data_IF_319508812375
#
_entry.id   IF_319508812375
#
_cell.length_a   1.000
_cell.length_b   1.000
_cell.length_c   1.000
_cell.angle_alpha   90.00
_cell.angle_beta   90.00
_cell.angle_gamma   90.00
#
_symmetry.space_group_name_H-M   'P 1'
#
loop_
_entity.id
_entity.type
_entity.pdbx_description
1 polymer ?
#
# COMPACT_ATOMS: atom_id res chain seq x y z
N UNK A 1 17.46 -6.75 -16.48
CA UNK A 1 17.70 -5.57 -15.44
C UNK A 1 17.81 -4.54 -15.74
N UNK A 2 17.75 -3.57 -15.13
CA UNK A 2 18.31 -2.14 -15.83
C UNK A 2 19.38 -1.33 -14.97
N UNK A 3 19.80 -2.21 -14.14
CA UNK A 3 21.13 -1.63 -12.96
C UNK A 3 21.99 -1.76 -13.91
N UNK A 4 23.05 -1.06 -14.01
CA UNK A 4 24.42 -1.13 -13.99
C UNK A 4 25.20 -2.72 -13.69
N UNK A 5 26.18 -3.43 -14.24
CA UNK A 5 26.73 -4.24 -13.22
C UNK A 5 27.09 -3.84 -12.23
N UNK A 6 26.84 -4.62 -10.80
CA UNK A 6 27.88 -4.23 -9.65
C UNK A 6 28.66 -5.81 -9.18
N UNK A 7 29.77 -5.60 -8.49
CA UNK A 7 30.57 -6.81 -7.68
C UNK A 7 29.29 -7.24 -6.99
N UNK A 8 29.63 -8.79 -6.60
CA UNK A 8 28.58 -8.97 -5.34
C UNK A 8 28.97 -8.27 -4.30
N UNK A 9 28.36 -7.89 -3.60
CA UNK A 9 28.12 -7.47 -1.98
C UNK A 9 27.44 -7.94 -1.35
N UNK A 10 28.15 -8.68 -0.05
CA UNK A 10 26.94 -8.94 1.10
C UNK A 10 25.73 -8.17 1.09
N UNK A 11 25.97 -6.91 1.48
CA UNK A 11 24.96 -5.94 1.60
C UNK A 11 23.79 -6.01 0.65
N UNK A 12 23.72 -6.54 -0.36
CA UNK A 12 23.25 -7.12 -1.94
C UNK A 12 22.09 -8.34 -1.23
N UNK A 13 22.61 -9.04 -0.34
CA UNK A 13 22.18 -10.18 -0.32
C UNK A 13 21.19 -10.48 0.65
N UNK A 14 20.31 -11.74 0.75
CA UNK A 14 19.57 -12.38 1.81
C UNK A 14 18.52 -10.70 2.44
N UNK A 15 17.73 -10.66 1.06
CA UNK A 15 16.49 -9.43 1.45
C UNK A 15 17.12 -7.94 1.19
N UNK A 16 18.30 -7.80 1.31
CA UNK A 16 19.13 -6.21 1.72
C UNK A 16 18.75 -6.12 0.32
N UNK A 17 18.65 -6.46 -0.91
CA UNK A 17 18.54 -6.14 -2.08
C UNK A 17 17.40 -5.28 -2.32
N UNK A 18 16.32 -5.35 -1.74
CA UNK A 18 15.10 -4.56 -1.69
C UNK A 18 15.34 -2.84 -1.04
N UNK A 19 16.02 -3.10 -0.61
CA UNK A 19 16.70 -1.51 0.07
C UNK A 19 17.56 -0.67 -0.97
N UNK A 20 17.94 -1.03 -1.74
CA UNK A 20 18.31 -0.48 -3.15
C UNK A 20 17.25 -0.09 -4.01
N UNK A 21 17.74 1.08 -4.09
CA UNK A 21 16.95 1.65 -5.80
C UNK A 21 17.24 0.94 -6.98
N UNK A 22 17.84 0.58 -6.89
CA UNK A 22 18.70 -0.39 -8.18
C UNK A 22 17.72 -1.79 -8.74
N UNK A 23 18.18 -2.81 -7.28
CA UNK A 23 17.37 -3.94 -7.36
C UNK A 23 15.82 -3.77 -6.64
N UNK A 24 15.54 -2.92 -5.48
CA UNK A 24 14.23 -2.85 -5.14
C UNK A 24 13.29 -1.67 -5.33
N UNK A 25 12.12 -2.20 -4.10
CA UNK A 25 10.83 -1.54 -4.26
C UNK A 25 10.64 -0.89 -2.47
N UNK A 26 12.01 -0.94 -1.74
CA UNK A 26 11.77 -0.49 -0.61
C UNK A 26 10.75 -1.03 0.56
N UNK A 27 10.44 -0.52 1.45
CA UNK A 27 9.17 -0.87 2.18
C UNK A 27 8.02 -0.78 1.86
N UNK A 28 8.08 0.32 1.01
CA UNK A 28 6.18 0.61 0.44
C UNK A 28 6.19 0.07 -0.61
N UNK A 29 6.84 -0.70 -1.32
CA UNK A 29 6.55 -1.85 -2.89
C UNK A 29 6.33 -3.07 -1.87
N UNK A 30 7.14 -3.25 -0.80
CA UNK A 30 7.26 -4.92 -0.13
C UNK A 30 5.93 -4.89 0.36
N UNK A 31 5.28 -4.27 1.14
CA UNK A 31 4.71 -4.48 2.16
C UNK A 31 3.27 -3.57 1.66
N UNK A 32 3.34 -2.41 0.93
CA UNK A 32 1.89 -1.90 0.68
C UNK A 32 1.22 -2.52 -0.07
N UNK A 33 1.35 -3.50 -0.42
CA UNK A 33 0.09 -4.75 -1.03
C UNK A 33 -0.84 -5.49 0.04
N UNK A 34 0.24 -5.59 1.36
CA UNK A 34 -0.38 -6.09 2.47
C UNK A 34 -0.85 -5.01 3.11
N UNK A 35 -0.78 -4.19 2.76
CA UNK A 35 -1.47 -2.93 3.81
C UNK A 35 -2.66 -1.93 3.27
N UNK A 36 -2.61 -1.82 2.03
CA UNK A 36 -3.28 -0.95 1.24
C UNK A 36 -4.47 -1.69 0.77
N UNK A 37 -4.47 -2.64 0.25
CA UNK A 37 -5.36 -3.31 -0.92
C UNK A 37 -6.10 -3.16 -0.41
N UNK A 38 -7.19 -3.32 0.78
CA UNK A 38 -8.04 -3.35 1.41
C UNK A 38 -9.18 -1.90 1.45
N UNK A 39 -7.96 -1.05 1.61
CA UNK A 39 -8.55 0.87 1.86
C UNK A 39 -8.26 0.72 0.27
N UNK A 40 -7.81 -0.07 -0.63
CA UNK A 40 -7.59 0.59 -2.72
C UNK A 40 -8.72 0.00 -2.84
N UNK A 41 -9.22 -1.24 -2.64
CA UNK A 41 -10.33 -1.92 -3.60
C UNK A 41 -11.52 -1.31 -2.86
N UNK A 42 -12.24 -1.20 -1.56
CA UNK A 42 -12.97 -1.01 -0.83
C UNK A 42 -13.35 0.23 -0.94
N UNK A 43 -12.38 1.17 -1.54
CA UNK A 43 -12.36 2.73 -0.90
C UNK A 43 -12.55 3.28 -2.85
N UNK A 44 -12.44 2.29 -3.46
CA UNK A 44 -12.15 2.30 -5.12
C UNK A 44 -11.67 3.77 -5.52
N UNK A 45 -10.13 3.31 -4.61
CA UNK A 45 -9.54 4.32 -5.38
C UNK A 45 -8.84 5.22 -6.44
N UNK A 46 -8.61 4.01 -6.99
CA UNK A 46 -7.70 4.24 -7.89
C UNK A 46 -6.06 4.59 -8.19
N UNK A 47 -6.20 5.80 -9.19
CA UNK A 47 -4.70 6.15 -9.42
C UNK A 47 -4.85 7.98 -7.97
N UNK A 48 -3.72 7.61 -7.08
CA UNK A 48 -3.60 9.74 -6.91
C UNK A 48 -3.26 10.47 -7.65
N UNK A 49 -3.85 11.86 -7.00
CA UNK A 49 -3.50 12.71 -8.03
C UNK A 49 -2.25 14.06 -7.67
N UNK A 50 -2.02 13.28 -6.88
CA UNK A 50 -0.80 14.16 -5.44
C UNK A 50 0.30 13.34 -4.60
N UNK A 51 1.18 12.90 -4.62
CA UNK A 51 2.22 12.36 -3.99
C UNK A 51 3.04 13.39 -3.46
N UNK A 52 3.24 13.03 -2.15
CA UNK A 52 3.97 14.13 -1.09
C UNK A 52 4.53 13.69 0.00
N UNK A 53 6.13 13.31 0.06
CA UNK A 53 7.00 13.20 1.33
C UNK A 53 7.18 13.52 2.08
N UNK A 54 6.41 13.75 2.99
CA UNK A 54 6.34 14.73 3.94
C UNK A 54 7.57 14.36 4.99
N UNK A 55 8.50 13.10 5.21
CA UNK A 55 9.09 12.73 6.42
C UNK A 55 10.14 11.52 5.50
N UNK A 56 11.49 11.94 5.53
CA UNK A 56 12.58 11.09 5.19
C UNK A 56 13.74 10.99 5.73
N UNK A 57 14.13 10.12 7.01
CA UNK A 57 14.97 9.84 7.40
C UNK A 57 16.01 9.63 6.57
N UNK A 58 17.57 10.21 6.61
CA UNK A 58 18.45 9.69 5.76
C UNK A 58 18.68 9.16 3.83
N UNK A 59 17.70 9.81 3.51
CA UNK A 59 17.54 10.42 2.45
C UNK A 59 18.51 10.40 1.42
N UNK A 60 19.07 9.58 0.66
CA UNK A 60 20.52 9.41 -0.40
C UNK A 60 19.80 8.90 -1.85
N UNK A 61 20.55 8.90 -2.23
CA UNK A 61 20.55 8.83 -4.19
C UNK A 61 20.83 7.10 -4.12
N UNK A 62 21.23 6.44 -3.43
CA UNK A 62 21.19 4.98 -3.69
C UNK A 62 20.48 3.93 -2.81
N UNK A 63 20.06 4.03 -1.46
CA UNK A 63 19.38 3.31 -0.64
C UNK A 63 17.93 4.40 -0.50
N UNK A 64 16.79 3.30 -0.12
CA UNK A 64 15.46 3.83 0.50
C UNK A 64 15.99 4.32 1.75
N UNK A 65 15.06 5.23 2.18
CA UNK A 65 14.79 6.28 3.39
C UNK A 65 14.69 4.82 5.00
N UNK A 66 15.52 5.31 5.85
CA UNK A 66 15.76 4.45 7.23
C UNK A 66 14.38 4.57 7.93
N UNK A 67 13.66 5.75 7.63
CA UNK A 67 11.81 6.25 7.65
C UNK A 67 11.18 7.25 7.04
N UNK A 68 10.10 6.95 6.64
CA UNK A 68 9.38 7.29 5.50
C UNK A 68 7.71 7.71 6.11
N UNK A 69 7.49 8.80 5.49
CA UNK A 69 5.84 9.39 5.75
C UNK A 69 5.62 9.76 4.45
N UNK A 70 4.67 9.49 3.52
CA UNK A 70 4.61 9.96 2.56
C UNK A 70 2.55 10.06 2.62
N UNK A 71 2.36 10.87 2.23
CA UNK A 71 1.19 11.78 1.82
C UNK A 71 0.70 11.39 0.24
N UNK A 72 -0.43 10.74 0.15
CA UNK A 72 -1.30 10.46 -1.08
C UNK A 72 -2.53 10.80 -1.41
N UNK A 73 -2.86 11.90 -2.28
CA UNK A 73 -4.13 11.91 -2.16
C UNK A 73 -5.03 11.50 -3.23
N UNK A 74 -6.08 11.02 -3.14
CA UNK A 74 -7.38 10.58 -4.11
C UNK A 74 -8.67 11.59 -3.84
N UNK A 75 -8.49 11.90 -5.43
CA UNK A 75 -10.03 13.04 -5.29
C UNK A 75 -11.06 12.14 -5.32
N UNK A 76 -12.43 12.98 -5.16
CA UNK A 76 -13.33 12.34 -5.02
C UNK A 76 -13.75 10.74 -6.16
N UNK A 77 -14.71 10.01 -5.85
CA UNK A 77 -15.29 9.22 -6.97
C UNK A 77 -16.30 9.05 -6.70
N UNK A 78 -17.35 8.88 -7.81
CA UNK A 78 -18.88 8.52 -7.51
C UNK A 78 -19.35 9.75 -6.63
N UNK A 79 -19.95 8.37 -5.60
CA UNK A 79 -20.31 8.99 -4.01
C UNK A 79 -19.57 8.88 -2.57
N UNK A 80 -18.42 8.64 -3.33
CA UNK A 80 -16.81 8.78 -2.17
C UNK A 80 -16.44 9.78 -1.80
N UNK A 81 -16.27 10.60 -1.33
CA UNK A 81 -15.44 12.06 -0.70
C UNK A 81 -13.66 11.72 -1.25
N UNK A 82 -13.56 12.33 -0.96
CA UNK A 82 -11.74 12.43 -1.12
C UNK A 82 -11.35 11.86 -0.08
N UNK A 83 -10.03 11.13 -0.26
CA UNK A 83 -9.01 10.63 0.83
C UNK A 83 -7.88 10.67 0.52
N UNK A 84 -7.56 10.94 1.86
CA UNK A 84 -5.77 11.20 1.77
C UNK A 84 -5.51 9.93 2.91
N UNK A 85 -4.36 9.55 2.02
CA UNK A 85 -3.37 7.96 2.87
C UNK A 85 -2.10 8.68 3.02
N UNK A 86 -2.04 7.96 4.60
CA UNK A 86 -0.57 9.01 5.00
C UNK A 86 0.21 7.44 5.41
N UNK A 87 1.01 6.71 4.30
CA UNK A 87 1.83 5.92 4.96
C UNK A 87 3.56 6.31 5.82
N UNK A 88 2.72 5.32 6.63
CA UNK A 88 4.13 5.50 7.56
C UNK A 88 5.21 4.03 7.78
N UNK A 89 6.45 4.40 7.50
CA UNK A 89 7.47 3.07 7.94
C UNK A 89 8.32 3.47 8.40
N UNK A 90 9.16 2.59 8.75
CA UNK A 90 10.51 2.58 9.82
C UNK A 90 10.30 2.59 11.41
N UNK A 91 10.98 2.19 12.13
CA UNK A 91 10.77 2.08 13.36
C UNK A 91 10.63 2.95 14.81
N UNK A 92 11.11 4.22 14.11
CA UNK A 92 11.23 5.61 14.91
C UNK A 92 10.16 6.32 14.56
N UNK A 93 9.10 5.80 13.27
CA UNK A 93 8.13 6.54 13.10
C UNK A 93 6.63 6.18 12.83
N UNK A 94 5.97 5.55 13.84
CA UNK A 94 5.38 5.44 14.43
C UNK A 94 4.11 6.17 14.42
N UNK A 95 2.92 6.49 13.63
CA UNK A 95 1.95 7.06 13.99
C UNK A 95 1.27 6.97 15.97
N UNK A 96 0.88 8.38 16.05
CA UNK A 96 -0.34 7.82 16.72
C UNK A 96 -1.55 7.06 16.44
N UNK A 97 -1.83 6.38 17.70
CA UNK A 97 -3.51 4.78 17.60
C UNK A 97 -4.26 5.91 18.25
N UNK A 98 -5.36 5.69 17.45
CA UNK A 98 -6.66 5.79 17.71
C UNK A 98 -6.87 5.13 19.37
N UNK A 99 -7.55 5.77 19.99
CA UNK A 99 -8.67 5.13 21.53
C UNK A 99 -9.27 3.95 21.13
N UNK A 100 -8.99 2.89 21.84
CA UNK A 100 -9.41 1.20 21.78
C UNK A 100 -8.30 1.02 21.00
N UNK A 101 -7.36 1.10 20.43
CA UNK A 101 -6.42 0.65 19.36
C UNK A 101 -5.86 -0.35 20.18
N UNK A 102 -5.88 -1.62 20.19
CA UNK A 102 -5.06 -3.19 20.65
C UNK A 102 -5.54 -3.23 22.51
N UNK A 103 -6.44 -2.83 22.49
CA UNK A 103 -7.79 -2.89 23.97
C UNK A 103 -8.78 -3.89 23.42
N UNK A 104 -9.09 -3.42 22.57
CA UNK A 104 -10.64 -4.24 22.17
C UNK A 104 -10.57 -5.76 22.12
N UNK A 105 -11.63 -6.13 22.76
CA UNK A 105 -11.72 -7.51 22.74
C UNK A 105 -12.07 -8.18 21.96
N UNK A 106 -13.02 -7.20 20.54
CA UNK A 106 -13.95 -7.64 19.74
C UNK A 106 -12.86 -7.81 18.66
N UNK A 107 -11.81 -6.83 18.05
CA UNK A 107 -11.28 -7.08 17.31
C UNK A 107 -10.47 -7.96 16.91
N UNK A 108 -10.50 -8.93 15.66
CA UNK A 108 -9.83 -9.99 15.68
C UNK A 108 -8.27 -10.07 15.11
N UNK A 109 -7.81 -8.60 14.88
CA UNK A 109 -6.62 -8.49 14.67
C UNK A 109 -5.66 -7.92 15.86
N UNK A 110 -5.82 -7.94 17.03
CA UNK A 110 -5.43 -8.52 18.32
C UNK A 110 -4.40 -9.20 18.26
N UNK A 111 -3.25 -8.80 17.91
CA UNK A 111 -1.66 -9.56 17.89
C UNK A 111 -1.84 -10.10 19.11
N UNK A 112 -2.20 -11.27 19.32
CA UNK A 112 -1.65 -12.23 20.21
C UNK A 112 -0.32 -11.99 20.94
N UNK A 113 0.08 -10.89 21.47
CA UNK A 113 1.47 -11.16 22.12
C UNK A 113 1.21 -11.96 23.43
N UNK A 114 2.66 -13.22 23.67
CA UNK A 114 2.57 -13.68 24.93
C UNK A 114 2.19 -12.29 26.06
N UNK A 115 1.45 -12.21 26.60
CA UNK A 115 1.25 -11.43 28.05
C UNK A 115 0.47 -10.13 27.97
N UNK A 116 -0.39 -10.07 26.61
CA UNK A 116 -1.72 -9.40 26.64
C UNK A 116 -1.53 -7.78 26.23
N UNK A 117 -0.52 -7.20 26.02
CA UNK A 117 -0.57 -5.42 25.72
C UNK A 117 0.50 -5.68 24.63
N UNK A 118 0.01 -4.76 23.71
CA UNK A 118 0.59 -4.18 22.67
C UNK A 118 1.72 -2.86 23.25
N UNK A 119 3.09 -3.09 23.20
CA UNK A 119 3.76 -2.00 23.68
C UNK A 119 3.67 -0.75 22.27
N UNK A 120 3.62 0.27 22.36
CA UNK A 120 3.35 1.15 21.52
C UNK A 120 4.26 1.91 20.40
N UNK A 121 5.55 1.00 20.95
CA UNK A 121 6.67 1.10 19.93
C UNK A 121 6.93 -0.33 19.13
N UNK A 122 5.82 -1.16 19.15
CA UNK A 122 5.80 -2.64 18.68
C UNK A 122 4.26 -2.50 17.84
N UNK A 123 3.94 -1.91 17.19
CA UNK A 123 2.90 -1.67 16.68
C UNK A 123 2.72 -2.90 15.57
N UNK A 124 2.13 -3.64 14.99
CA UNK A 124 2.00 -4.57 13.91
C UNK A 124 1.53 -3.87 12.82
N UNK A 125 2.76 -4.32 11.56
CA UNK A 125 1.83 -3.78 10.12
C UNK A 125 0.34 -4.03 10.46
N UNK A 126 -0.49 -2.66 9.83
CA UNK A 126 -1.53 -2.15 9.56
C UNK A 126 -2.11 -1.24 8.77
N UNK A 127 -3.40 -0.89 9.28
CA UNK A 127 -3.74 0.49 8.53
C UNK A 127 -5.11 0.68 9.42
N UNK A 128 -5.26 1.82 9.63
CA UNK A 128 -6.56 2.59 10.11
C UNK A 128 -7.55 3.30 9.29
N UNK A 129 -8.78 3.28 9.26
CA UNK A 129 -9.20 4.33 7.96
C UNK A 129 -11.00 4.97 9.20
N UNK A 130 -10.19 6.32 8.54
CA UNK A 130 -10.93 7.21 9.54
C UNK A 130 -12.56 7.82 8.53
N UNK A 131 -13.54 7.65 9.46
CA UNK A 131 -14.95 8.52 8.01
C UNK A 131 -15.29 9.21 9.68
N UNK A 132 -16.31 9.93 9.65
CA UNK A 132 -17.27 11.16 10.48
C UNK A 132 -17.60 10.34 11.71
N UNK A 133 -18.13 8.96 11.32
CA UNK A 133 -18.65 8.40 12.61
C UNK A 133 -17.93 7.23 12.98
N UNK A 134 -17.14 7.01 12.25
CA UNK A 134 -15.89 5.89 12.55
C UNK A 134 -14.76 5.50 12.54
N UNK A 135 -14.22 4.69 13.41
CA UNK A 135 -13.12 4.21 12.70
C UNK A 135 -12.85 2.57 12.80
N UNK A 136 -12.03 2.48 11.41
CA UNK A 136 -11.76 1.04 11.50
C UNK A 136 -10.57 0.66 11.22
N UNK A 137 -10.08 -0.48 11.77
CA UNK A 137 -8.53 -0.78 12.52
C UNK A 137 -8.53 -2.44 11.29
N UNK A 138 -7.13 -2.53 10.51
CA UNK A 138 -7.08 -3.85 9.84
C UNK A 138 -5.41 -4.06 10.38
N UNK A 139 -5.45 -5.45 10.06
CA UNK A 139 -4.05 -5.90 9.97
C UNK A 139 -3.74 -5.83 8.45
N UNK A 140 -2.69 -6.52 8.39
CA UNK A 140 -1.75 -6.80 7.08
C UNK A 140 -2.27 -8.38 7.10
N UNK A 141 -2.16 -8.21 5.70
CA UNK A 141 -2.15 -9.95 4.59
C UNK A 141 -3.76 -10.04 4.88
N UNK A 142 -4.44 -8.96 4.06
CA UNK A 142 -6.12 -9.76 3.86
C UNK A 142 -6.80 -9.59 4.86
N UNK A 143 -5.93 -9.25 6.09
CA UNK A 143 -6.73 -9.04 7.75
C UNK A 143 -8.58 -8.59 7.44
N UNK A 144 -9.91 -9.01 8.18
CA UNK A 144 -10.64 -8.22 8.70
C UNK A 144 -10.45 -6.73 8.97
N UNK A 145 -11.29 -6.16 8.72
CA UNK A 145 -11.56 -4.66 9.29
C UNK A 145 -12.54 -4.75 10.41
N UNK A 146 -12.20 -3.97 11.56
CA UNK A 146 -12.48 -3.76 12.93
C UNK A 146 -13.08 -2.61 13.05
N UNK A 147 -14.05 -2.34 13.46
CA UNK A 147 -14.86 -1.04 14.05
C UNK A 147 -14.06 -1.17 15.31
N UNK A 148 -13.66 0.11 16.05
CA UNK A 148 -13.27 0.81 16.97
C UNK A 148 -13.25 1.95 17.52
N UNK A 149 -13.49 2.40 18.84
CA UNK A 149 -13.87 1.35 20.16
C UNK A 149 -14.57 0.44 19.80
N UNK A 150 -14.67 -0.40 20.89
CA UNK A 150 -15.53 -1.71 20.88
C UNK A 150 -17.41 -1.52 21.42
N UNK A 151 -17.53 -0.02 21.78
CA UNK A 151 -18.78 0.73 22.05
C UNK A 151 -19.52 1.06 20.68
N UNK A 152 -18.69 1.45 19.57
CA UNK A 152 -19.14 1.71 18.17
C UNK A 152 -19.40 0.44 17.67
N UNK A 153 -18.55 -0.39 17.95
CA UNK A 153 -18.78 -1.95 17.01
C UNK A 153 -20.21 -2.31 17.37
N UNK A 154 -19.88 -2.46 18.87
CA UNK A 154 -21.97 -3.05 19.30
C UNK A 154 -23.05 -2.39 18.39
N UNK A 155 -23.25 -0.66 18.76
CA UNK A 155 -23.50 -0.19 17.99
C UNK A 155 -24.39 -0.44 16.56
N UNK A 156 -23.35 -0.46 16.34
CA UNK A 156 -23.54 -0.90 14.50
C UNK A 156 -23.85 -2.26 14.13
N UNK A 157 -23.25 -3.39 14.98
CA UNK A 157 -23.76 -4.88 15.26
C UNK A 157 -25.25 -5.05 13.87
N UNK A 158 -25.82 -4.22 14.48
CA UNK A 158 -27.29 -4.45 13.47
C UNK A 158 -27.81 -3.99 12.38
N UNK A 159 -26.73 -2.82 11.97
CA UNK A 159 -26.98 -2.05 10.84
C UNK A 159 -26.08 -2.87 9.88
N UNK A 160 -24.90 -3.65 10.01
CA UNK A 160 -23.37 -4.18 9.70
C UNK A 160 -24.66 -5.47 8.38
N UNK A 161 -24.24 -5.57 7.06
CA UNK A 161 -24.90 -6.38 6.15
C UNK A 161 -24.28 -8.11 6.43
N UNK A 162 -25.00 -8.74 6.46
CA UNK A 162 -24.54 -10.30 6.20
C UNK A 162 -23.76 -10.25 4.76
N UNK A 163 -22.43 -10.47 4.95
CA UNK A 163 -21.31 -10.78 4.25
C UNK A 163 -21.44 -12.49 3.80
N UNK A 164 -21.77 -12.87 2.49
CA UNK A 164 -21.69 -14.57 1.99
C UNK A 164 -20.04 -14.72 2.31
N UNK A 165 -19.95 -15.95 2.74
CA UNK A 165 -18.62 -16.76 2.51
C UNK A 165 -18.46 -16.69 1.36
N UNK A 166 -17.01 -16.65 1.02
CA UNK A 166 -16.45 -16.94 0.19
C UNK A 166 -16.91 -18.80 -0.45
N UNK A 167 -16.79 -18.33 -1.43
CA UNK A 167 -17.46 -20.66 -2.14
C UNK A 167 -16.35 -21.33 -1.71
N UNK A 168 -14.84 -20.80 -2.43
CA UNK A 168 -13.30 -21.38 -2.12
C UNK A 168 -12.32 -20.57 -0.96
N UNK A 169 -11.53 -21.32 -1.08
CA UNK A 169 -10.42 -20.66 0.10
C UNK A 169 -9.69 -20.22 -1.37
N UNK A 170 -8.31 -19.01 -0.73
CA UNK A 170 -7.56 -18.60 -1.34
C UNK A 170 -7.07 -19.40 -2.69
N UNK A 171 -6.46 -20.55 -2.10
CA UNK A 171 -5.56 -21.41 -3.57
C UNK A 171 -6.62 -21.87 -4.32
N UNK A 172 -7.74 -22.81 -3.78
CA UNK A 172 -8.54 -23.24 -4.40
C UNK A 172 -9.26 -22.12 -5.73
N UNK A 173 -9.20 -20.72 -5.35
CA UNK A 173 -10.27 -19.87 -6.21
C UNK A 173 -8.88 -19.72 -7.43
N UNK A 174 -7.78 -19.17 -7.48
CA UNK A 174 -6.86 -19.37 -7.94
C UNK A 174 -7.22 -20.79 -9.24
N UNK A 175 -6.90 -22.00 -8.77
CA UNK A 175 -7.20 -23.23 -9.48
C UNK A 175 -8.46 -23.14 -10.18
N UNK A 176 -9.32 -23.13 -9.85
CA UNK A 176 -10.92 -22.85 -10.15
C UNK A 176 -10.63 -21.28 -11.33
N UNK A 177 -10.30 -20.35 -11.25
CA UNK A 177 -9.97 -19.15 -11.72
C UNK A 177 -9.40 -19.86 -13.34
N UNK A 178 -8.43 -20.25 -13.18
CA UNK A 178 -7.60 -20.91 -13.97
C UNK A 178 -7.57 -21.52 -15.05
N UNK A 179 -9.44 -22.63 -14.60
CA UNK A 179 -10.10 -23.31 -15.13
C UNK A 179 -11.56 -22.78 -15.51
N UNK A 180 -11.59 -21.54 -15.54
CA UNK A 180 -12.61 -21.16 -15.93
C UNK A 180 -13.95 -21.39 -14.94
N UNK A 181 -14.05 -21.73 -14.06
CA UNK A 181 -15.37 -22.15 -13.11
C UNK A 181 -15.45 -20.89 -12.23
N UNK A 182 -14.08 -20.33 -11.48
CA UNK A 182 -14.47 -18.74 -10.94
C UNK A 182 -13.98 -17.71 -11.46
N UNK A 183 -14.35 -16.51 -10.91
CA UNK A 183 -13.64 -15.35 -11.01
C UNK A 183 -12.17 -15.38 -10.16
N UNK A 184 -10.98 -14.95 -10.75
CA UNK A 184 -10.23 -14.28 -9.24
C UNK A 184 -10.56 -13.15 -8.90
N UNK A 185 -10.14 -13.45 -7.35
CA UNK A 185 -11.11 -12.11 -6.35
C UNK A 185 -9.40 -10.88 -6.83
N UNK A 186 -8.34 -11.49 -6.84
CA UNK A 186 -7.34 -10.89 -7.61
C UNK A 186 -7.02 -10.32 -8.20
N UNK A 187 -7.69 -9.85 -9.28
CA UNK A 187 -7.70 -9.74 -10.68
C UNK A 187 -6.41 -8.29 -10.86
N UNK A 188 -5.90 -8.42 -12.46
CA UNK A 188 -4.76 -7.10 -12.86
C UNK A 188 -5.58 -6.07 -13.08
N UNK A 189 -7.02 -5.61 -13.08
CA UNK A 189 -7.97 -4.70 -12.62
C UNK A 189 -7.77 -3.97 -11.31
N UNK A 190 -7.70 -4.56 -9.78
CA UNK A 190 -7.69 -4.25 -8.84
C UNK A 190 -6.04 -3.76 -8.74
N UNK A 191 -4.90 -5.36 -8.88
CA UNK A 191 -3.26 -5.55 -8.55
C UNK A 191 -2.54 -4.36 -9.18
N UNK A 192 -3.35 -4.05 -10.63
CA UNK A 192 -2.29 -3.34 -11.69
C UNK A 192 -2.34 -1.91 -10.89
N UNK A 193 -3.47 -1.30 -10.64
CA UNK A 193 -4.06 0.45 -10.21
C UNK A 193 -3.03 0.13 -9.06
N UNK A 194 -2.91 -0.26 -8.09
CA UNK A 194 -2.63 -0.48 -6.53
C UNK A 194 -0.88 -0.49 -6.73
N UNK A 195 -0.61 -1.41 -7.59
CA UNK A 195 1.46 -1.25 -7.73
C UNK A 195 1.73 -0.06 -8.59
N UNK A 196 0.78 0.87 -9.28
CA UNK A 196 1.00 1.94 -10.02
C UNK A 196 1.01 3.21 -8.69
N UNK A 197 0.13 2.96 -7.77
CA UNK A 197 0.45 4.07 -6.52
C UNK A 197 1.97 3.53 -5.80
N UNK A 198 2.10 2.10 -5.71
CA UNK A 198 3.47 1.98 -5.22
C UNK A 198 4.50 2.65 -6.24
N UNK A 199 4.73 2.25 -7.20
CA UNK A 199 5.62 3.05 -7.68
C UNK A 199 6.05 4.41 -8.14
N UNK A 200 4.87 5.00 -8.02
CA UNK A 200 3.99 6.85 -7.72
C UNK A 200 4.93 6.93 -6.22
N UNK A 201 4.73 6.02 -5.34
CA UNK A 201 5.36 6.28 -4.35
C UNK A 201 6.64 6.67 -3.84
N UNK A 202 7.26 5.38 -4.26
CA UNK A 202 8.79 5.37 -4.20
C UNK A 202 9.35 5.96 -5.35
N UNK A 203 8.85 6.20 -6.26
CA UNK A 203 9.40 7.71 -7.20
C UNK A 203 9.46 8.82 -6.23
N UNK A 204 8.39 9.07 -5.60
CA UNK A 204 8.40 10.48 -5.07
C UNK A 204 9.32 10.38 -4.07
N UNK A 205 9.96 8.89 -3.47
CA UNK A 205 10.80 9.00 -2.02
C UNK A 205 11.81 9.27 -2.39
N UNK A 206 12.37 8.64 -3.95
CA UNK A 206 13.81 8.40 -4.40
C UNK A 206 14.00 10.38 -5.14
N UNK A 207 13.48 10.90 -5.56
CA UNK A 207 13.57 12.34 -5.72
C UNK A 207 13.42 13.09 -4.55
N UNK A 208 13.11 12.60 -3.07
CA UNK A 208 12.60 13.92 -2.22
C UNK A 208 11.49 15.07 -2.87
N UNK A 209 10.67 14.85 -3.64
CA UNK A 209 9.76 15.65 -4.48
C UNK A 209 8.33 15.60 -4.22
N UNK A 210 7.53 16.59 -4.17
CA UNK A 210 6.14 16.30 -4.18
C UNK A 210 5.56 16.01 -5.82
N UNK A 211 5.09 15.16 -6.34
CA UNK A 211 4.51 14.42 -7.46
C UNK A 211 3.14 15.58 -7.78
N UNK A 212 2.86 15.58 -8.83
CA UNK A 212 1.64 15.94 -9.74
C UNK A 212 1.29 14.81 -10.34
N UNK A 213 0.08 14.00 -10.21
CA UNK A 213 0.15 12.97 -11.32
C UNK A 213 -1.38 13.39 -11.75
N UNK A 214 -1.28 13.48 -13.34
CA UNK A 214 -2.58 13.66 -14.03
C UNK A 214 -3.17 12.02 -14.18
N UNK A 215 -4.23 11.94 -13.88
CA UNK A 215 -4.40 9.81 -13.83
C UNK A 215 -5.11 9.80 -15.46
N UNK A 216 -5.26 10.80 -16.13
CA UNK A 216 -5.97 10.64 -17.34
C UNK A 216 -4.79 10.39 -18.39
N UNK A 217 -3.51 11.22 -18.46
CA UNK A 217 -2.60 11.13 -19.44
C UNK A 217 -1.44 9.88 -18.70
N UNK A 218 -1.58 9.40 -17.60
CA UNK A 218 -0.74 8.69 -16.93
C UNK A 218 0.47 9.61 -16.49
N UNK A 219 0.45 10.80 -16.70
CA UNK A 219 2.18 11.28 -16.38
C UNK A 219 2.07 12.53 -14.93
N UNK A 220 3.24 12.38 -14.52
CA UNK A 220 3.45 13.54 -13.87
C UNK A 220 4.22 15.06 -14.53
N UNK A 221 3.42 15.83 -13.69
CA UNK A 221 3.16 16.80 -14.86
C UNK A 221 3.65 17.86 -14.16
N UNK A 222 4.29 18.22 -13.17
CA UNK A 222 4.90 18.96 -12.49
C UNK A 222 6.66 18.96 -12.35
N UNK A 223 6.81 17.49 -12.39
CA UNK A 223 8.45 17.31 -12.47
C UNK A 223 8.71 16.53 -13.84
N UNK A 224 9.25 16.98 -14.89
CA UNK A 224 9.62 16.06 -16.07
C UNK A 224 10.52 15.20 -16.11
N UNK A 225 11.94 15.00 -14.91
CA UNK A 225 12.70 14.06 -14.96
C UNK A 225 11.87 12.69 -14.15
N UNK A 226 10.89 13.05 -13.23
CA UNK A 226 10.07 12.04 -12.43
C UNK A 226 9.23 11.43 -13.92
N UNK A 227 9.00 12.17 -14.25
CA UNK A 227 7.92 11.57 -15.60
C UNK A 227 8.84 10.92 -16.68
N UNK A 228 10.16 11.40 -17.00
CA UNK A 228 11.03 10.66 -17.26
C UNK A 228 11.13 8.71 -16.83
N UNK A 229 11.34 9.38 -15.19
CA UNK A 229 11.25 8.11 -14.96
C UNK A 229 10.08 6.73 -14.68
N UNK A 230 9.23 7.26 -14.84
CA UNK A 230 8.10 6.93 -14.65
C UNK A 230 7.89 5.79 -15.99
N UNK A 231 8.09 6.48 -17.25
CA UNK A 231 8.27 5.98 -18.46
C UNK A 231 9.22 4.82 -18.59
N UNK A 232 10.31 4.60 -17.64
CA UNK A 232 11.39 3.90 -17.60
C UNK A 232 12.10 4.54 -19.15
N UNK A 233 13.00 3.12 -19.46
CA UNK A 233 13.81 2.93 -20.51
C UNK A 233 12.89 2.63 -21.77
N UNK A 234 13.05 3.16 -22.71
CA UNK A 234 12.69 2.37 -23.91
C UNK A 234 12.81 0.68 -23.96
N UNK A 235 11.87 0.05 -24.85
CA UNK A 235 11.74 -1.25 -24.55
C UNK A 235 13.08 -1.60 -25.70
N UNK A 236 13.35 -3.17 -25.95
CA UNK A 236 14.48 -3.10 -26.79
C UNK A 236 13.99 -3.60 -28.04
N UNK A 237 14.85 -3.36 -29.17
CA UNK A 237 14.74 -3.73 -30.54
C UNK A 237 14.11 -4.62 -30.77
N UNK A 238 12.72 -4.88 -31.87
CA UNK A 238 11.88 -5.97 -31.59
C UNK A 238 10.68 -6.12 -30.71
N UNK A 239 10.37 -5.17 -30.04
CA UNK A 239 9.76 -5.15 -29.04
C UNK A 239 8.77 -4.55 -28.89
N UNK A 240 8.96 -2.98 -29.33
CA UNK A 240 7.99 -1.48 -29.00
C UNK A 240 6.82 -2.27 -29.43
N UNK A 241 6.18 -3.17 -30.22
CA UNK A 241 5.13 -3.55 -30.63
C UNK A 241 4.17 -4.04 -28.95
N UNK A 242 4.80 -4.55 -27.84
CA UNK A 242 4.37 -4.55 -26.79
C UNK A 242 4.28 -3.91 -25.57
N UNK A 243 4.56 -2.58 -25.93
CA UNK A 243 4.98 -1.41 -24.97
C UNK A 243 3.84 -0.31 -25.44
N UNK A 244 2.55 -0.64 -26.26
CA UNK A 244 1.61 0.63 -26.68
C UNK A 244 0.81 0.79 -25.65
N UNK A 245 0.78 1.59 -24.61
CA UNK A 245 -0.21 2.32 -23.77
C UNK A 245 -1.15 2.99 -23.97
#
# INVERSE_FOLDING_TARGET
GVAKYHDYNHDYHLGQWRCWYDFGMGVLGDWGAHILDTAHEFLDLGLPTEINPLYLKDHNPFFFPMSSTLLFKFPERGNMPAVDITWYDGLDNIPSVPEGYGVSELDPNIPTVAGGKIQPAKLNPGKEIYSKELTFKGGSHGSTLSIIPDEKAKEMESRLPEVPKSPSNHFANFLLSCMGKEKTRSPFSIAGPLSQVFCLGVLSQRLNRKLVFDRDTKQITNDPEANKMLCGVPPRKGWEQYYTI
#
